data_IF_370844767102
#
_entry.id   IF_370844767102
#
_cell.length_a   1.000
_cell.length_b   1.000
_cell.length_c   1.000
_cell.angle_alpha   90.00
_cell.angle_beta   90.00
_cell.angle_gamma   90.00
#
_symmetry.space_group_name_H-M   'P 1'
#
loop_
_entity.id
_entity.type
_entity.pdbx_description
1 polymer ?
#
# COMPACT_ATOMS: atom_id res chain seq x y z
N UNK A 1 19.87 -18.67 -20.43
CA UNK A 1 19.94 -18.12 -21.51
C UNK A 1 20.15 -16.61 -20.78
N UNK A 2 21.16 -15.94 -20.12
CA UNK A 2 21.53 -15.01 -19.07
C UNK A 2 20.98 -13.58 -19.77
N UNK A 3 20.08 -12.99 -19.97
CA UNK A 3 19.73 -11.54 -20.38
C UNK A 3 19.92 -10.55 -19.13
N UNK A 4 21.69 -9.86 -19.65
CA UNK A 4 22.19 -8.64 -19.21
C UNK A 4 20.93 -7.85 -19.50
N UNK A 5 20.46 -6.85 -18.62
CA UNK A 5 20.06 -5.61 -18.88
C UNK A 5 21.06 -4.16 -18.07
N UNK A 6 21.37 -3.86 -19.71
CA UNK A 6 22.30 -2.78 -19.18
C UNK A 6 21.06 -1.42 -18.48
N UNK A 7 22.03 -1.49 -17.30
CA UNK A 7 21.69 -0.08 -16.72
C UNK A 7 22.11 1.21 -16.95
N UNK A 8 21.65 1.69 -17.98
CA UNK A 8 22.13 3.00 -18.39
C UNK A 8 21.45 3.97 -17.29
N UNK A 9 22.32 4.05 -16.34
CA UNK A 9 22.36 5.30 -15.14
C UNK A 9 22.90 6.57 -15.47
N UNK A 10 22.73 7.69 -15.60
CA UNK A 10 23.08 8.76 -15.64
C UNK A 10 24.24 8.71 -14.52
N UNK A 11 25.55 8.13 -14.78
CA UNK A 11 26.46 8.32 -13.73
C UNK A 11 27.08 10.30 -12.78
N UNK A 12 26.70 11.24 -13.68
CA UNK A 12 27.10 12.42 -13.52
C UNK A 12 27.18 12.77 -12.28
N UNK A 13 26.18 12.46 -11.43
CA UNK A 13 26.35 12.97 -10.11
C UNK A 13 25.44 14.63 -9.65
N UNK A 14 25.29 14.96 -11.31
CA UNK A 14 24.69 16.53 -11.25
C UNK A 14 23.53 16.65 -11.27
N UNK A 15 22.52 17.49 -10.49
CA UNK A 15 21.11 17.21 -10.36
C UNK A 15 20.67 18.18 -11.63
N UNK A 16 19.94 18.02 -12.52
CA UNK A 16 19.31 18.51 -13.96
C UNK A 16 18.74 19.99 -13.16
N UNK A 17 18.54 20.42 -14.28
CA UNK A 17 17.34 21.62 -13.71
C UNK A 17 16.34 21.20 -14.27
N UNK A 18 15.52 20.49 -14.44
CA UNK A 18 14.57 19.83 -15.26
C UNK A 18 14.55 18.58 -14.76
N UNK A 19 13.09 18.38 -14.72
CA UNK A 19 13.09 16.59 -14.77
C UNK A 19 11.73 16.06 -15.66
N UNK A 20 11.52 14.89 -15.71
CA UNK A 20 10.41 14.28 -16.35
C UNK A 20 9.44 14.02 -14.99
N UNK A 21 7.80 14.06 -15.82
CA UNK A 21 6.91 13.89 -14.97
C UNK A 21 5.62 13.08 -15.37
N UNK A 22 5.38 12.26 -15.41
CA UNK A 22 3.96 11.86 -15.87
C UNK A 22 2.65 12.44 -14.72
N UNK A 23 1.79 13.26 -15.61
CA UNK A 23 0.70 14.20 -14.53
C UNK A 23 -0.35 13.82 -15.26
N UNK A 24 -1.01 13.74 -14.49
CA UNK A 24 -2.71 13.60 -14.33
C UNK A 24 -3.48 15.09 -14.46
N UNK A 25 -3.78 15.69 -16.07
CA UNK A 25 -4.11 16.65 -16.44
C UNK A 25 -5.42 17.29 -16.34
N UNK A 26 -6.25 15.91 -16.53
CA UNK A 26 -7.45 16.28 -16.53
C UNK A 26 -7.87 14.51 -15.89
N UNK A 27 -9.39 14.35 -15.83
CA UNK A 27 -10.18 13.31 -14.99
C UNK A 27 -9.97 12.03 -16.71
N UNK A 28 -8.81 11.04 -16.17
CA UNK A 28 -8.77 10.06 -17.63
C UNK A 28 -7.94 10.32 -18.18
N UNK A 29 -6.99 11.56 -17.76
CA UNK A 29 -5.97 12.07 -18.74
C UNK A 29 -4.45 12.05 -18.56
N UNK A 30 -3.43 11.66 -19.15
CA UNK A 30 -2.39 11.61 -18.36
C UNK A 30 -1.15 12.55 -19.73
N UNK A 31 -0.30 13.20 -19.33
CA UNK A 31 0.76 13.99 -20.11
C UNK A 31 2.07 13.92 -19.54
N UNK A 32 3.14 13.10 -20.16
CA UNK A 32 4.67 13.39 -19.56
C UNK A 32 4.75 15.00 -19.85
N UNK A 33 5.30 15.68 -18.80
CA UNK A 33 5.39 16.90 -19.01
C UNK A 33 7.29 17.11 -18.13
N UNK A 34 8.09 18.09 -18.64
CA UNK A 34 8.86 18.82 -17.78
C UNK A 34 8.68 19.58 -17.34
N UNK A 35 9.45 19.57 -15.73
CA UNK A 35 8.98 20.45 -14.34
C UNK A 35 10.11 20.73 -14.16
N UNK A 36 10.68 21.82 -13.73
CA UNK A 36 11.87 22.08 -12.36
C UNK A 36 11.76 21.60 -11.26
N UNK A 37 13.00 20.90 -11.21
CA UNK A 37 13.61 19.88 -10.13
C UNK A 37 13.18 20.84 -9.15
N UNK A 38 12.39 20.23 -7.46
CA UNK A 38 12.40 21.38 -6.46
C UNK A 38 13.57 21.28 -5.74
N UNK A 39 13.67 22.28 -5.00
CA UNK A 39 14.21 22.73 -4.14
C UNK A 39 13.70 22.28 -2.64
N UNK A 40 14.68 21.57 -1.85
CA UNK A 40 13.84 20.72 -0.56
C UNK A 40 13.69 22.03 0.43
N UNK A 41 12.59 22.38 0.77
CA UNK A 41 12.85 23.28 1.95
C UNK A 41 12.99 22.81 3.30
N UNK A 42 13.27 23.57 4.63
CA UNK A 42 14.24 23.27 5.28
C UNK A 42 13.12 22.28 6.46
N UNK A 43 13.94 21.05 6.50
CA UNK A 43 13.60 19.18 6.99
C UNK A 43 12.62 18.87 5.91
N UNK A 44 13.33 18.90 4.71
CA UNK A 44 13.26 18.23 3.32
C UNK A 44 14.26 17.81 2.61
N UNK A 45 14.18 16.67 2.40
CA UNK A 45 15.51 15.98 1.18
C UNK A 45 14.66 15.95 -0.22
N UNK A 46 15.25 16.13 -1.12
CA UNK A 46 15.24 15.83 -2.42
C UNK A 46 15.81 14.35 -3.08
N UNK A 47 14.86 13.93 -3.27
CA UNK A 47 14.73 12.23 -3.88
C UNK A 47 14.59 12.12 -5.04
N UNK A 48 16.11 11.34 -5.40
CA UNK A 48 15.66 11.07 -7.06
C UNK A 48 14.77 9.27 -6.91
N UNK A 49 13.75 9.31 -7.36
CA UNK A 49 12.62 8.53 -7.37
C UNK A 49 13.35 7.55 -8.56
N UNK A 50 13.65 5.86 -7.66
CA UNK A 50 13.66 4.92 -8.64
C UNK A 50 12.58 3.82 -9.00
N UNK A 51 11.57 3.61 -8.22
CA UNK A 51 10.85 3.19 -7.94
C UNK A 51 9.24 3.35 -7.88
N UNK A 52 8.35 3.65 -8.33
CA UNK A 52 6.82 3.91 -8.25
C UNK A 52 5.84 2.61 -8.11
N UNK A 53 5.38 2.17 -7.27
CA UNK A 53 3.95 1.05 -7.83
C UNK A 53 2.84 1.84 -7.06
N UNK A 54 1.64 0.78 -8.46
CA UNK A 54 0.85 1.48 -8.68
C UNK A 54 -0.06 0.88 -7.36
N UNK A 55 -1.38 1.86 -6.87
CA UNK A 55 -2.06 1.54 -5.57
C UNK A 55 -3.14 1.37 -6.42
N UNK A 56 -4.77 0.39 -5.44
CA UNK A 56 -5.66 0.16 -6.07
C UNK A 56 -6.75 1.62 -5.65
N UNK A 57 -5.95 2.52 -5.25
CA UNK A 57 -6.48 3.89 -5.27
C UNK A 57 -6.46 4.74 -6.39
N UNK A 58 -5.27 4.38 -7.07
CA UNK A 58 -4.71 5.19 -8.27
C UNK A 58 -5.76 5.56 -9.36
N UNK A 59 -6.43 4.28 -9.83
CA UNK A 59 -7.22 4.67 -10.70
C UNK A 59 -8.44 4.80 -10.46
N UNK A 60 -8.70 5.55 -9.15
CA UNK A 60 -10.11 5.47 -8.61
C UNK A 60 -9.85 7.03 -8.56
N UNK A 61 -9.14 7.64 -8.37
CA UNK A 61 -8.42 9.08 -8.47
C UNK A 61 -8.24 9.57 -9.84
N UNK A 62 -7.51 8.68 -10.63
CA UNK A 62 -7.38 8.95 -12.20
C UNK A 62 -9.45 8.84 -12.91
N UNK A 63 -9.90 8.09 -12.34
CA UNK A 63 -11.20 8.50 -12.86
C UNK A 63 -12.20 9.57 -12.13
N UNK A 64 -11.46 9.91 -10.95
CA UNK A 64 -12.42 11.48 -10.58
C UNK A 64 -13.40 11.28 -9.60
N UNK A 65 -13.05 9.90 -8.98
CA UNK A 65 -13.84 9.69 -7.94
C UNK A 65 -13.85 9.90 -6.31
N UNK A 66 -12.77 10.74 -6.36
CA UNK A 66 -12.19 11.43 -5.03
C UNK A 66 -12.40 12.83 -5.15
N UNK A 67 -12.66 13.67 -6.56
CA UNK A 67 -12.53 14.98 -6.01
C UNK A 67 -13.47 15.69 -5.07
N UNK A 68 -14.47 15.18 -4.74
CA UNK A 68 -15.05 15.70 -3.40
C UNK A 68 -14.10 15.67 -2.34
N UNK A 69 -13.34 15.16 -1.95
CA UNK A 69 -12.24 14.20 -1.02
C UNK A 69 -10.92 15.63 -1.40
N UNK A 70 -10.80 16.14 -2.21
CA UNK A 70 -9.76 16.73 -2.67
C UNK A 70 -8.73 15.88 -3.12
N UNK A 71 -9.22 14.76 -3.66
CA UNK A 71 -7.98 13.86 -4.81
C UNK A 71 -7.82 13.61 -5.64
N UNK A 72 -7.03 14.22 -6.82
CA UNK A 72 -5.85 15.67 -6.46
C UNK A 72 -7.07 16.87 -6.06
N UNK A 73 -6.03 18.05 -5.27
CA UNK A 73 -6.70 19.27 -4.78
C UNK A 73 -7.22 19.94 -5.94
N UNK A 74 -6.54 19.77 -7.24
CA UNK A 74 -6.58 20.33 -8.53
C UNK A 74 -5.75 19.82 -9.71
N UNK A 75 -6.35 19.78 -11.02
CA UNK A 75 -5.55 19.62 -12.12
C UNK A 75 -4.40 20.45 -12.53
N UNK A 76 -2.91 20.36 -13.37
CA UNK A 76 -2.56 19.00 -13.59
C UNK A 76 -1.84 18.61 -11.90
N UNK A 77 -1.58 17.42 -11.69
CA UNK A 77 -1.00 16.59 -10.67
C UNK A 77 -0.25 15.60 -10.60
N UNK A 78 0.87 15.45 -10.03
CA UNK A 78 1.69 14.78 -10.18
C UNK A 78 1.35 13.20 -9.25
N UNK A 79 1.14 11.98 -9.39
CA UNK A 79 -0.25 11.38 -8.41
C UNK A 79 1.44 10.27 -7.69
N UNK A 80 1.28 9.36 -7.40
CA UNK A 80 2.40 8.22 -6.90
C UNK A 80 2.45 8.52 -5.37
N UNK A 81 2.16 7.57 -4.70
CA UNK A 81 2.70 7.53 -3.17
C UNK A 81 3.41 6.31 -2.79
N UNK A 82 3.48 5.02 -3.19
CA UNK A 82 4.38 3.93 -2.80
C UNK A 82 5.55 3.83 -3.47
N UNK A 83 6.71 4.45 -3.15
CA UNK A 83 8.07 4.38 -3.84
C UNK A 83 8.85 4.63 -3.02
N UNK A 84 10.03 4.38 -3.80
CA UNK A 84 11.55 4.01 -3.12
C UNK A 84 12.30 5.20 -3.58
N UNK A 85 13.40 5.35 -3.38
CA UNK A 85 15.03 5.89 -4.31
C UNK A 85 15.92 6.28 -3.54
N UNK A 86 16.34 7.27 -3.75
CA UNK A 86 17.79 7.69 -3.13
C UNK A 86 17.78 9.35 -2.74
N UNK A 87 18.48 9.57 -1.79
CA UNK A 87 18.86 11.28 -1.04
C UNK A 87 19.53 12.11 -1.75
N UNK A 88 19.12 12.71 -2.56
CA UNK A 88 20.34 13.54 -3.80
C UNK A 88 20.60 14.81 -2.98
N UNK A 89 19.66 15.42 -2.45
CA UNK A 89 20.22 16.89 -1.50
C UNK A 89 19.27 17.04 -0.11
N UNK A 90 20.52 17.68 0.56
CA UNK A 90 19.34 17.96 2.01
C UNK A 90 18.78 19.42 2.22
N UNK A 91 17.92 19.54 2.42
CA UNK A 91 17.07 20.67 3.14
C UNK A 91 18.22 21.56 4.23
N UNK A 92 17.58 22.43 4.79
CA UNK A 92 17.93 22.96 5.90
C UNK A 92 17.55 22.39 6.79
N UNK A 93 18.90 22.66 8.08
CA UNK A 93 18.44 21.79 9.48
C UNK A 93 18.25 20.37 9.42
N UNK A 94 18.27 19.12 8.26
CA UNK A 94 18.58 17.66 7.91
C UNK A 94 19.52 17.54 8.75
N UNK A 95 19.88 16.85 9.12
CA UNK A 95 20.94 16.49 9.95
C UNK A 95 20.84 14.26 9.81
N UNK A 96 19.62 13.81 9.97
CA UNK A 96 19.52 12.07 9.83
C UNK A 96 19.63 11.77 8.90
N UNK A 97 19.76 12.25 7.37
CA UNK A 97 20.07 11.97 6.07
C UNK A 97 20.89 12.44 5.52
N UNK A 98 21.62 11.87 4.86
CA UNK A 98 23.31 12.08 3.79
C UNK A 98 22.66 11.60 2.21
N UNK A 99 23.41 12.46 1.25
CA UNK A 99 23.40 12.43 0.28
C UNK A 99 23.88 10.71 -0.04
N UNK A 100 23.54 9.89 -1.34
CA UNK A 100 23.23 8.73 -1.22
C UNK A 100 22.79 7.63 -0.10
N UNK A 101 21.68 8.25 0.56
CA UNK A 101 20.79 7.21 1.67
C UNK A 101 19.98 6.33 0.61
N UNK A 102 19.89 5.54 0.87
CA UNK A 102 18.43 4.74 -0.33
C UNK A 102 17.34 4.93 0.62
N UNK A 103 16.48 5.26 0.20
CA UNK A 103 14.81 5.29 1.15
C UNK A 103 13.51 4.48 0.66
N UNK A 104 12.89 4.54 1.15
CA UNK A 104 11.01 4.09 0.96
C UNK A 104 10.69 5.19 1.37
N UNK A 105 9.84 5.61 1.12
CA UNK A 105 8.61 7.00 1.38
C UNK A 105 7.76 6.20 1.76
N UNK A 106 6.74 6.92 2.89
CA UNK A 106 5.56 7.17 3.73
C UNK A 106 4.70 8.15 2.73
N UNK A 107 3.54 7.35 2.51
CA UNK A 107 2.46 8.47 2.08
C UNK A 107 2.26 9.80 2.89
N UNK A 108 2.55 9.39 4.05
CA UNK A 108 1.57 10.32 5.20
C UNK A 108 3.14 11.30 5.61
N UNK A 109 2.57 12.58 5.81
CA UNK A 109 3.03 13.49 6.77
C UNK A 109 1.86 14.34 7.64
N UNK A 110 1.59 13.87 9.08
CA UNK A 110 1.02 14.59 9.85
C UNK A 110 1.38 16.17 10.06
N UNK A 111 0.54 16.77 10.78
CA UNK A 111 0.72 18.09 10.92
C UNK A 111 2.02 18.23 12.07
N UNK A 112 2.17 16.98 12.92
CA UNK A 112 2.95 16.88 14.27
C UNK A 112 2.30 17.42 15.56
N UNK A 113 1.14 18.35 14.86
CA UNK A 113 1.05 19.74 16.70
C UNK A 113 -0.22 18.87 16.76
N UNK A 114 -1.41 18.18 16.15
CA UNK A 114 -3.17 18.07 16.37
C UNK A 114 -2.83 17.01 17.46
N UNK A 115 -3.75 16.27 18.08
CA UNK A 115 -3.63 15.26 19.16
C UNK A 115 -3.39 13.95 18.66
N UNK A 116 -4.07 13.73 17.34
CA UNK A 116 -3.66 12.47 16.94
C UNK A 116 -2.50 12.63 16.26
N UNK A 117 -1.60 13.31 15.89
CA UNK A 117 -0.80 13.22 15.35
C UNK A 117 0.47 13.10 17.04
N UNK A 118 0.26 13.88 17.35
CA UNK A 118 1.01 13.94 19.13
C UNK A 118 0.73 12.03 19.50
N UNK A 119 0.21 11.52 19.68
CA UNK A 119 -0.55 10.35 19.66
C UNK A 119 0.24 9.48 18.98
N UNK A 120 0.62 9.57 17.89
CA UNK A 120 1.55 8.65 16.41
C UNK A 120 0.13 8.55 15.57
N UNK A 121 -0.74 9.17 15.36
CA UNK A 121 -1.99 8.52 14.64
C UNK A 121 -2.13 9.36 13.39
N UNK A 122 -0.97 9.87 12.87
CA UNK A 122 -0.72 11.18 12.07
C UNK A 122 -1.76 10.89 10.96
N UNK A 123 -1.57 9.71 10.27
CA UNK A 123 -2.62 9.17 9.15
C UNK A 123 -4.08 9.89 9.17
N UNK A 124 -4.40 9.80 10.57
CA UNK A 124 -6.02 10.36 10.71
C UNK A 124 -5.90 11.86 11.26
N UNK A 125 -5.03 12.41 10.85
CA UNK A 125 -4.14 13.85 11.39
C UNK A 125 -5.80 15.35 11.12
N UNK A 126 -5.94 15.64 12.46
CA UNK A 126 -7.04 16.16 12.38
C UNK A 126 -6.96 18.11 11.24
N UNK A 127 -5.83 18.13 11.06
CA UNK A 127 -5.81 19.25 10.12
C UNK A 127 -5.40 18.36 8.70
N UNK A 128 -6.02 17.29 8.47
CA UNK A 128 -5.71 16.90 6.96
C UNK A 128 -6.49 17.92 5.78
N UNK A 129 -5.34 17.83 4.71
CA UNK A 129 -5.76 18.69 3.25
C UNK A 129 -4.97 20.09 3.86
N UNK A 130 -4.71 20.36 5.12
CA UNK A 130 -4.23 21.63 4.99
C UNK A 130 -2.67 22.05 4.90
N UNK A 131 -2.04 21.91 4.00
CA UNK A 131 -0.10 21.77 4.09
C UNK A 131 0.05 23.14 4.55
N UNK A 132 -0.52 24.02 4.95
CA UNK A 132 -0.25 25.32 6.06
C UNK A 132 0.05 25.05 7.49
N UNK A 133 -0.58 23.74 7.58
CA UNK A 133 0.36 23.26 9.07
C UNK A 133 0.79 22.44 9.00
N UNK A 134 1.61 22.02 8.12
CA UNK A 134 3.12 21.44 7.47
C UNK A 134 2.12 19.48 7.16
N UNK A 135 0.82 19.56 7.15
CA UNK A 135 0.31 18.24 6.47
C UNK A 135 0.66 17.97 5.12
N UNK A 136 1.27 16.56 4.61
CA UNK A 136 1.34 16.25 3.62
C UNK A 136 0.44 15.03 3.15
N UNK A 137 -0.43 14.58 2.02
CA UNK A 137 -0.37 13.43 2.24
C UNK A 137 0.17 12.79 0.15
N UNK A 138 1.11 12.75 0.14
CA UNK A 138 1.90 12.97 -0.94
C UNK A 138 1.22 12.16 -2.31
N UNK A 139 1.62 12.38 -3.23
CA UNK A 139 0.41 11.37 -4.33
C UNK A 139 -1.11 11.60 -3.93
N UNK A 140 -1.78 12.55 -3.11
CA UNK A 140 -3.19 12.79 -3.06
C UNK A 140 -3.72 13.97 -2.82
N UNK A 141 -3.16 14.81 -1.90
CA UNK A 141 -3.08 16.70 -2.05
C UNK A 141 -1.83 17.21 -2.14
N UNK A 142 -0.57 16.72 -2.05
CA UNK A 142 0.95 17.03 -2.11
C UNK A 142 1.51 16.35 -3.69
N UNK A 143 2.01 16.95 -4.25
CA UNK A 143 2.49 16.15 -5.57
C UNK A 143 3.19 14.62 -5.26
N UNK A 144 3.18 13.52 -5.78
CA UNK A 144 3.87 12.54 -5.40
C UNK A 144 5.18 11.90 -6.12
N UNK A 145 5.17 10.80 -6.46
CA UNK A 145 6.48 9.82 -7.37
C UNK A 145 6.49 9.96 -8.71
N UNK A 146 5.08 10.02 -9.15
CA UNK A 146 5.48 9.93 -10.82
C UNK A 146 6.26 10.78 -11.97
N UNK A 147 7.44 10.95 -11.73
CA UNK A 147 8.46 11.75 -11.30
C UNK A 147 10.18 11.30 -11.21
N UNK A 148 11.15 12.11 -11.61
CA UNK A 148 12.16 11.13 -11.57
C UNK A 148 12.50 12.13 -10.16
N UNK A 149 12.21 13.62 -9.51
CA UNK A 149 13.09 13.77 -8.50
C UNK A 149 11.76 14.62 -7.79
N UNK A 150 11.74 14.24 -6.42
CA UNK A 150 10.45 15.22 -5.91
C UNK A 150 11.31 15.19 -4.27
N UNK A 151 10.84 16.33 -3.61
CA UNK A 151 10.65 16.80 -2.11
C UNK A 151 10.25 16.19 -1.30
N UNK A 152 10.98 15.93 -0.06
CA UNK A 152 9.98 14.76 0.85
C UNK A 152 10.37 15.30 2.36
N UNK A 153 9.71 15.39 3.27
CA UNK A 153 9.68 15.66 4.57
C UNK A 153 10.78 14.28 4.95
N UNK A 154 11.57 14.83 5.74
CA UNK A 154 12.52 13.58 6.80
C UNK A 154 11.37 13.09 7.31
N UNK A 155 10.18 13.22 7.93
CA UNK A 155 8.77 12.25 8.92
C UNK A 155 8.72 11.20 7.85
N UNK A 156 8.50 11.67 6.70
CA UNK A 156 7.62 10.73 5.60
C UNK A 156 8.98 10.28 4.55
N UNK A 157 9.93 9.84 5.18
CA UNK A 157 10.64 8.89 4.46
C UNK A 157 11.37 7.39 5.59
N UNK A 158 12.01 6.73 5.28
CA UNK A 158 12.81 5.93 5.73
C UNK A 158 14.09 4.95 5.23
N UNK A 159 15.26 4.99 5.63
CA UNK A 159 16.21 3.95 5.21
C UNK A 159 16.12 2.74 4.96
N UNK A 160 16.72 2.52 3.47
CA UNK A 160 16.39 1.18 3.59
C UNK A 160 18.03 0.65 2.89
N UNK A 161 18.13 -1.32 3.72
CA UNK A 161 19.06 -1.78 3.60
C UNK A 161 19.71 -1.52 1.73
N UNK A 162 20.97 -2.20 1.85
CA UNK A 162 21.66 -1.76 0.31
C UNK A 162 20.78 -3.10 0.01
N UNK A 163 20.35 -4.16 0.54
CA UNK A 163 20.25 -5.38 -0.35
C UNK A 163 18.78 -5.41 -0.28
N UNK A 164 17.51 -4.51 0.03
CA UNK A 164 16.82 -4.18 -0.30
C UNK A 164 16.20 -3.29 -1.81
N UNK A 165 16.20 -4.32 -2.76
CA UNK A 165 15.99 -3.45 -4.00
C UNK A 165 14.98 -2.28 -4.17
N UNK A 166 15.36 -1.25 -5.02
CA UNK A 166 14.51 -0.28 -4.88
C UNK A 166 12.54 -0.38 -5.14
N UNK A 167 12.69 -1.64 -6.08
CA UNK A 167 11.47 -1.73 -6.44
C UNK A 167 10.80 -3.09 -5.56
N UNK A 168 10.98 -3.13 -4.52
CA UNK A 168 10.91 -4.35 -3.07
C UNK A 168 10.70 -3.25 -2.64
N UNK A 169 11.31 -2.21 -2.34
CA UNK A 169 11.16 -1.37 -1.32
C UNK A 169 10.09 -0.15 -1.82
N UNK A 170 9.65 -0.07 -3.07
CA UNK A 170 8.11 0.32 -2.91
C UNK A 170 6.68 -0.25 -2.47
N UNK A 171 7.50 -1.24 -2.10
CA UNK A 171 6.24 -2.33 -1.62
C UNK A 171 6.33 -1.64 0.05
N UNK A 172 6.85 -1.30 0.84
CA UNK A 172 7.35 -0.52 2.11
C UNK A 172 5.58 -0.13 2.64
N UNK A 173 5.03 0.88 1.98
CA UNK A 173 3.85 1.32 1.79
C UNK A 173 2.76 0.62 2.03
N UNK A 174 2.25 -0.37 0.93
CA UNK A 174 1.58 -1.28 0.70
C UNK A 174 1.71 -2.29 2.20
N UNK A 175 2.83 -3.02 1.87
CA UNK A 175 3.24 -3.87 3.22
C UNK A 175 2.78 -3.41 5.06
N UNK A 176 3.45 -1.82 4.79
CA UNK A 176 2.73 -1.12 5.89
C UNK A 176 1.41 -1.15 5.82
N UNK A 177 0.25 -1.22 5.57
CA UNK A 177 -1.16 -1.33 5.27
C UNK A 177 -1.29 -2.55 6.02
N UNK A 178 -0.80 -3.24 5.59
CA UNK A 178 -0.58 -5.07 6.11
C UNK A 178 -0.58 -4.94 7.58
N UNK A 179 0.52 -4.27 7.99
CA UNK A 179 1.17 -4.33 9.20
C UNK A 179 0.25 -3.73 10.20
N UNK A 180 -0.09 -2.57 9.69
CA UNK A 180 -1.15 -1.59 10.81
C UNK A 180 -2.14 -2.49 10.92
N UNK A 181 -2.79 -2.89 9.93
CA UNK A 181 -4.20 -3.78 10.25
C UNK A 181 -3.85 -4.72 10.94
N UNK A 182 -2.81 -5.65 11.45
CA UNK A 182 -2.69 -6.41 11.71
C UNK A 182 -2.04 -5.98 13.19
N UNK A 183 -1.53 -4.69 13.41
CA UNK A 183 -1.20 -4.40 15.00
C UNK A 183 -2.73 -3.72 15.36
N UNK A 184 -3.90 -3.19 14.85
CA UNK A 184 -4.84 -3.01 15.11
C UNK A 184 -5.63 -4.17 15.59
N UNK A 185 -5.42 -5.14 15.18
CA UNK A 185 -6.47 -6.23 15.92
C UNK A 185 -6.10 -7.51 16.59
N UNK A 186 -4.42 -7.49 16.10
CA UNK A 186 -3.55 -8.50 16.50
C UNK A 186 -3.96 -9.77 16.29
N UNK A 187 -2.78 -11.04 16.52
CA UNK A 187 -2.89 -12.13 15.64
C UNK A 187 -2.60 -13.58 16.59
N UNK A 188 -3.48 -14.36 16.90
CA UNK A 188 -3.77 -15.22 17.65
C UNK A 188 -2.45 -15.87 17.21
N UNK A 189 -1.33 -16.51 18.16
CA UNK A 189 -0.32 -17.39 17.66
C UNK A 189 -0.90 -18.95 17.47
N UNK A 190 -0.70 -19.61 16.57
CA UNK A 190 -1.70 -21.01 16.61
C UNK A 190 -2.93 -21.03 16.00
N UNK A 191 -3.59 -19.85 15.69
CA UNK A 191 -4.98 -19.20 15.85
C UNK A 191 -4.89 -19.68 14.07
N UNK A 192 -6.24 -19.62 13.71
CA UNK A 192 -6.46 -20.03 12.12
C UNK A 192 -6.62 -18.40 11.64
N UNK A 193 -6.43 -17.74 10.51
CA UNK A 193 -6.90 -16.58 9.61
C UNK A 193 -7.84 -16.50 8.32
N UNK A 194 -8.54 -16.01 8.69
CA UNK A 194 -9.27 -15.78 6.71
C UNK A 194 -8.57 -14.15 6.31
N UNK A 195 -8.78 -14.47 5.22
CA UNK A 195 -7.87 -12.92 4.37
C UNK A 195 -9.15 -13.11 3.17
N UNK A 196 -9.78 -11.96 2.90
CA UNK A 196 -10.85 -12.15 2.30
C UNK A 196 -10.00 -11.08 0.75
N UNK A 197 -9.34 -11.52 -0.04
CA UNK A 197 -9.00 -10.96 -1.05
C UNK A 197 -7.21 -10.90 -1.72
N UNK A 198 -6.88 -11.88 -2.48
CA UNK A 198 -5.32 -12.34 -2.82
C UNK A 198 -4.75 -10.88 -3.60
N UNK A 199 -5.07 -9.79 -3.01
CA UNK A 199 -4.30 -8.37 -3.55
C UNK A 199 -3.36 -8.02 -2.93
N UNK A 200 -2.53 -7.09 -3.64
CA UNK A 200 -1.39 -6.90 -3.02
C UNK A 200 -1.16 -6.91 -1.25
N UNK A 201 -2.17 -6.18 -0.95
CA UNK A 201 -2.31 -5.84 0.53
C UNK A 201 -2.57 -7.39 1.26
N UNK A 202 -3.71 -8.35 0.78
CA UNK A 202 -3.61 -9.67 1.32
C UNK A 202 -2.71 -10.67 1.05
N UNK A 203 -1.59 -10.46 -0.06
CA UNK A 203 -0.54 -11.04 0.20
C UNK A 203 0.61 -10.83 1.02
N UNK A 204 0.53 -9.27 1.50
CA UNK A 204 1.56 -9.11 2.92
C UNK A 204 0.86 -9.17 3.90
N UNK A 205 -0.46 -9.30 4.05
CA UNK A 205 -1.14 -10.03 5.09
C UNK A 205 -0.51 -11.47 5.32
N UNK A 206 -0.94 -12.09 4.61
CA UNK A 206 -0.84 -13.57 4.28
C UNK A 206 0.98 -13.72 4.69
N UNK A 207 1.89 -13.11 3.78
CA UNK A 207 3.38 -13.18 4.68
C UNK A 207 3.35 -12.89 5.71
N UNK A 208 2.96 -11.93 6.48
CA UNK A 208 3.39 -11.45 7.55
C UNK A 208 2.75 -12.31 9.05
N UNK A 209 1.66 -13.03 8.59
CA UNK A 209 1.00 -13.17 9.87
C UNK A 209 1.57 -14.66 9.67
N UNK A 210 1.78 -15.79 8.57
CA UNK A 210 2.36 -16.59 8.63
C UNK A 210 3.83 -16.68 9.87
N UNK A 211 4.27 -15.38 9.04
CA UNK A 211 5.64 -15.16 9.70
C UNK A 211 5.94 -14.87 11.50
N UNK A 212 4.54 -14.65 11.75
CA UNK A 212 3.90 -14.26 13.53
C UNK A 212 3.36 -15.72 14.30
N UNK A 213 3.53 -16.53 13.31
CA UNK A 213 3.15 -18.02 13.55
C UNK A 213 1.22 -18.31 13.67
N UNK A 214 0.89 -17.82 12.98
CA UNK A 214 -0.18 -18.32 12.77
C UNK A 214 -0.33 -19.85 12.03
N UNK A 215 -1.08 -20.42 12.57
CA UNK A 215 -0.93 -22.36 12.15
C UNK A 215 -1.69 -22.24 11.02
N UNK A 216 -3.11 -21.84 10.52
CA UNK A 216 -3.92 -21.84 9.33
C UNK A 216 -4.30 -20.58 8.88
N UNK A 217 -3.49 -20.71 7.92
CA UNK A 217 -4.15 -18.95 7.06
C UNK A 217 -4.58 -19.67 5.67
N UNK A 218 -6.21 -18.93 5.77
CA UNK A 218 -7.17 -19.41 4.42
C UNK A 218 -7.22 -17.96 4.04
N UNK A 219 -7.18 -18.30 2.44
CA UNK A 219 -7.19 -16.94 1.12
C UNK A 219 -8.24 -17.04 0.86
N UNK A 220 -8.95 -16.29 0.55
CA UNK A 220 -10.66 -16.10 -0.02
C UNK A 220 -9.96 -15.20 -1.41
N UNK A 221 -10.24 -16.18 -2.28
CA UNK A 221 -10.36 -15.00 -3.87
C UNK A 221 -10.69 -16.08 -5.05
N UNK A 222 -10.40 -15.42 -5.99
CA UNK A 222 -10.44 -16.65 -7.45
C UNK A 222 -9.20 -16.41 -8.24
N UNK A 223 -9.32 -17.30 -9.41
CA UNK A 223 -8.69 -17.42 -10.47
C UNK A 223 -6.91 -17.55 -10.46
N UNK A 224 -6.33 -16.88 -11.06
CA UNK A 224 -4.91 -16.68 -11.31
C UNK A 224 -4.23 -16.26 -9.81
N UNK A 225 -4.43 -15.18 -8.85
CA UNK A 225 -4.39 -14.63 -7.84
C UNK A 225 -4.42 -15.10 -6.90
N UNK A 226 -5.09 -16.41 -6.66
CA UNK A 226 -5.67 -17.35 -5.75
C UNK A 226 -4.43 -18.24 -5.79
N UNK A 227 -4.06 -18.56 -6.99
CA UNK A 227 -3.35 -19.92 -7.10
C UNK A 227 -1.70 -19.74 -7.52
N UNK A 228 -1.74 -18.03 -6.73
CA UNK A 228 -0.04 -17.52 -6.58
C UNK A 228 -0.48 -17.35 -5.21
N UNK A 229 -1.20 -17.00 -4.43
CA UNK A 229 -1.67 -17.37 -2.75
C UNK A 229 -1.36 -18.58 -2.32
N UNK A 230 -2.11 -19.43 -2.68
CA UNK A 230 -1.61 -20.94 -2.78
C UNK A 230 0.11 -21.04 -2.71
N UNK A 231 1.07 -20.76 -3.90
CA UNK A 231 2.09 -21.11 -4.16
C UNK A 231 2.89 -20.46 -3.49
N UNK A 232 2.61 -19.55 -2.59
CA UNK A 232 3.39 -18.73 -1.49
C UNK A 232 2.95 -18.81 -0.21
N UNK A 233 2.44 -19.92 0.58
CA UNK A 233 2.17 -20.23 1.30
C UNK A 233 0.38 -20.43 2.34
N UNK A 234 -0.53 -19.68 1.62
CA UNK A 234 -2.07 -20.19 2.44
C UNK A 234 -2.25 -21.51 1.97
N UNK A 235 -2.86 -22.38 3.39
CA UNK A 235 -2.85 -23.85 3.77
C UNK A 235 -3.91 -23.67 3.27
N UNK A 236 -5.03 -22.75 3.02
CA UNK A 236 -6.27 -23.03 2.17
C UNK A 236 -6.97 -22.05 1.60
N UNK A 237 -7.51 -22.49 0.00
CA UNK A 237 -7.77 -21.85 -0.96
C UNK A 237 -9.39 -21.91 -1.05
N UNK A 238 -10.22 -21.06 -1.27
CA UNK A 238 -11.32 -20.73 -1.17
C UNK A 238 -12.04 -19.87 -2.32
N UNK A 239 -12.23 -20.22 -3.40
CA UNK A 239 -12.54 -19.94 -5.08
C UNK A 239 -14.19 -19.40 -4.52
N UNK A 240 -14.64 -18.09 -4.40
CA UNK A 240 -15.76 -17.52 -4.08
C UNK A 240 -16.88 -17.64 -5.33
N UNK A 241 -16.08 -18.04 -6.94
CA UNK A 241 -16.69 -18.24 -8.36
C UNK A 241 -17.60 -19.50 -7.86
N UNK A 242 -17.30 -20.37 -6.89
CA UNK A 242 -17.29 -22.01 -6.93
C UNK A 242 -17.69 -22.63 -5.60
N UNK A 243 -17.43 -21.66 -4.26
CA UNK A 243 -17.89 -21.62 -3.10
C UNK A 243 -18.39 -20.61 -2.12
N UNK A 244 -19.28 -21.14 -1.13
CA UNK A 244 -19.59 -19.69 -0.63
C UNK A 244 -18.08 -20.30 1.17
N UNK A 245 -17.76 -18.76 0.54
CA UNK A 245 -16.76 -18.61 1.48
C UNK A 245 -17.13 -18.82 3.24
N UNK A 246 -18.03 -18.22 3.63
CA UNK A 246 -18.42 -18.28 5.00
C UNK A 246 -18.54 -19.97 4.85
N UNK A 247 -19.42 -20.80 4.49
CA UNK A 247 -19.86 -21.93 4.58
C UNK A 247 -18.18 -22.79 4.63
N UNK A 248 -17.15 -23.06 4.08
CA UNK A 248 -16.32 -23.51 3.60
C UNK A 248 -15.56 -23.36 4.88
N UNK A 249 -15.44 -21.97 5.17
CA UNK A 249 -14.22 -21.50 6.15
C UNK A 249 -15.21 -22.36 7.39
N UNK A 250 -16.08 -22.33 7.81
CA UNK A 250 -17.03 -23.08 8.85
C UNK A 250 -16.36 -24.92 8.96
N UNK A 251 -16.68 -24.80 7.91
CA UNK A 251 -16.52 -26.27 7.45
C UNK A 251 -14.52 -26.49 8.01
N UNK A 252 -14.14 -25.52 7.32
CA UNK A 252 -12.15 -25.83 7.49
C UNK A 252 -11.91 -25.65 8.90
N UNK A 253 -12.72 -24.96 9.64
CA UNK A 253 -12.58 -24.53 11.17
C UNK A 253 -13.68 -25.65 12.05
N UNK A 254 -14.24 -26.85 12.05
CA UNK A 254 -14.73 -27.75 12.76
C UNK A 254 -16.31 -26.62 13.36
N UNK A 255 -16.66 -25.71 12.47
CA UNK A 255 -17.74 -25.02 13.05
C UNK A 255 -17.46 -24.12 14.14
N UNK A 256 -16.17 -23.63 14.23
CA UNK A 256 -15.48 -22.81 15.32
C UNK A 256 -15.89 -20.98 14.47
N UNK A 257 -15.11 -21.19 13.21
CA UNK A 257 -15.17 -20.06 12.93
C UNK A 257 -13.17 -19.33 12.59
N UNK A 258 -12.94 -18.49 11.84
CA UNK A 258 -11.54 -17.98 11.77
C UNK A 258 -11.55 -17.54 13.50
N UNK A 259 -10.38 -17.05 14.02
CA UNK A 259 -9.72 -16.34 15.32
C UNK A 259 -9.44 -14.81 14.94
N UNK A 260 -8.69 -14.63 13.72
CA UNK A 260 -9.10 -13.02 13.02
C UNK A 260 -9.39 -13.40 11.71
N UNK A 261 -10.21 -12.19 11.14
CA UNK A 261 -10.63 -11.99 9.54
C UNK A 261 -9.91 -10.77 8.94
N UNK A 262 -8.91 -10.60 8.00
CA UNK A 262 -8.89 -9.66 6.69
C UNK A 262 -9.54 -9.10 5.73
N UNK A 263 -10.26 -8.23 5.68
CA UNK A 263 -11.14 -7.56 4.40
C UNK A 263 -10.04 -6.67 3.58
N UNK A 264 -9.60 -7.63 2.69
CA UNK A 264 -8.85 -6.88 2.02
C UNK A 264 -9.18 -6.62 0.33
N UNK A 265 -10.32 -6.74 0.22
CA UNK A 265 -11.26 -6.57 -0.78
C UNK A 265 -12.16 -5.27 -0.53
N UNK A 266 -12.51 -4.53 -1.60
CA UNK A 266 -13.54 -3.34 -1.61
C UNK A 266 -14.95 -4.06 -2.03
N UNK A 267 -15.04 -5.18 -2.35
CA UNK A 267 -16.58 -5.95 -2.84
C UNK A 267 -17.29 -5.59 -1.21
N UNK A 268 -18.72 -5.34 -1.62
CA UNK A 268 -19.87 -4.70 -0.61
C UNK A 268 -19.98 -6.44 -0.02
N UNK A 269 -20.17 -7.19 -0.40
CA UNK A 269 -20.47 -8.40 0.15
C UNK A 269 -19.75 -8.75 1.43
N UNK A 270 -18.63 -8.57 0.62
CA UNK A 270 -17.12 -8.81 2.02
C UNK A 270 -17.36 -8.69 3.40
N UNK A 271 -17.80 -7.69 3.83
CA UNK A 271 -18.19 -7.48 4.90
C UNK A 271 -19.24 -8.24 6.07
N UNK A 272 -20.16 -8.39 5.13
CA UNK A 272 -21.44 -9.30 5.26
C UNK A 272 -20.26 -10.90 5.72
N UNK A 273 -19.81 -11.04 4.69
CA UNK A 273 -18.70 -12.63 4.50
C UNK A 273 -17.78 -13.03 6.17
N UNK A 274 -17.30 -11.66 5.96
CA UNK A 274 -16.40 -11.89 7.33
C UNK A 274 -16.90 -11.98 8.49
N UNK A 275 -18.02 -11.53 8.86
CA UNK A 275 -18.82 -11.51 10.32
C UNK A 275 -19.30 -12.96 10.23
N UNK A 276 -19.56 -13.41 8.99
CA UNK A 276 -20.07 -15.23 9.02
C UNK A 276 -18.84 -16.16 9.01
N UNK A 277 -17.45 -15.73 8.74
CA UNK A 277 -16.78 -16.49 8.93
C UNK A 277 -15.65 -16.23 10.21
N UNK A 278 -15.91 -15.43 11.09
CA UNK A 278 -14.83 -15.01 12.11
C UNK A 278 -15.84 -16.09 13.58
N UNK A 279 -14.95 -16.57 14.38
CA UNK A 279 -15.49 -16.86 15.37
C UNK A 279 -16.03 -15.80 16.34
N UNK A 280 -17.38 -16.67 17.15
CA UNK A 280 -17.45 -15.64 18.64
C UNK A 280 -16.09 -15.31 19.26
N UNK A 281 -16.47 -13.95 19.53
CA UNK A 281 -15.39 -12.94 20.68
C UNK A 281 -14.40 -12.74 19.31
N UNK A 282 -14.38 -13.34 17.99
CA UNK A 282 -12.87 -13.02 17.17
C UNK A 282 -13.17 -11.64 16.71
N UNK A 283 -12.03 -11.11 15.55
CA UNK A 283 -11.52 -9.81 14.99
C UNK A 283 -11.79 -9.83 13.58
N UNK A 284 -12.23 -8.78 13.13
CA UNK A 284 -12.02 -8.54 11.84
C UNK A 284 -11.53 -6.74 11.21
N UNK A 285 -10.52 -6.97 10.41
CA UNK A 285 -9.75 -5.58 10.34
C UNK A 285 -9.95 -5.57 8.56
N UNK A 286 -11.31 -3.92 8.53
CA UNK A 286 -11.36 -3.37 7.16
C UNK A 286 -10.40 -2.94 6.71
N UNK A 287 -9.05 -2.76 5.49
CA UNK A 287 -8.57 -2.47 4.78
C UNK A 287 -8.83 -2.28 3.36
N UNK A 288 -9.88 -2.49 3.08
CA UNK A 288 -10.47 -2.29 1.93
C UNK A 288 -10.78 -1.01 1.45
N UNK A 289 -11.31 0.08 0.60
CA UNK A 289 -11.82 1.25 0.16
C UNK A 289 -13.22 -0.26 -0.42
N UNK A 290 -14.49 0.05 0.04
CA UNK A 290 -15.52 0.12 -0.51
C UNK A 290 -15.93 0.75 -1.58
N UNK A 291 -16.51 -0.02 -2.84
CA UNK A 291 -16.32 0.98 -3.96
C UNK A 291 -18.10 1.71 -4.37
N UNK A 292 -18.85 0.57 -3.58
CA UNK A 292 -20.19 1.65 -2.89
C UNK A 292 -19.76 2.52 -1.78
N UNK A 293 -20.82 3.89 -1.88
CA UNK A 293 -20.34 4.42 -0.16
C UNK A 293 -21.25 3.91 0.50
N UNK A 294 -22.33 3.00 0.43
CA UNK A 294 -23.10 2.54 0.84
C UNK A 294 -23.25 0.48 0.65
N UNK A 295 -23.07 0.32 2.07
CA UNK A 295 -22.71 -0.92 2.31
C UNK A 295 -24.02 -1.59 2.76
N UNK A 296 -24.80 -2.13 2.39
CA UNK A 296 -26.27 -2.96 3.28
C UNK A 296 -25.33 -4.07 4.43
N UNK A 297 -25.98 -3.82 5.46
CA UNK A 297 -25.14 -4.76 6.54
C UNK A 297 -26.46 -4.72 7.36
N UNK A 298 -26.41 -6.63 7.59
CA UNK A 298 -27.51 -6.96 8.14
C UNK A 298 -27.37 -8.13 9.42
N UNK A 299 -26.20 -8.11 9.51
CA UNK A 299 -25.52 -9.12 10.81
C UNK A 299 -25.06 -8.34 12.22
N UNK A 300 -26.06 -7.46 12.38
CA UNK A 300 -25.56 -6.06 13.48
C UNK A 300 -25.80 -7.34 15.05
N UNK A 301 -27.70 -7.99 14.67
CA UNK A 301 -27.50 -8.80 16.06
C UNK A 301 -26.48 -9.64 16.15
N UNK A 302 -25.68 -10.70 15.38
CA UNK A 302 -24.68 -11.42 15.03
C UNK A 302 -23.50 -10.75 15.96
N UNK A 303 -22.89 -9.48 15.52
CA UNK A 303 -21.95 -8.67 15.84
C UNK A 303 -21.75 -8.64 17.42
N UNK A 304 -23.51 -8.15 18.05
CA UNK A 304 -23.49 -7.94 19.29
C UNK A 304 -23.66 -9.32 20.04
N UNK A 305 -23.88 -10.26 19.76
CA UNK A 305 -24.32 -11.67 20.19
C UNK A 305 -23.10 -12.26 20.27
N UNK A 306 -21.92 -12.22 19.62
CA UNK A 306 -21.00 -12.96 19.53
C UNK A 306 -20.01 -12.20 19.93
N UNK A 307 -19.84 -10.78 20.30
CA UNK A 307 -19.00 -9.86 20.74
C UNK A 307 -17.83 -9.85 19.81
N UNK A 308 -18.11 -9.56 18.20
CA UNK A 308 -17.01 -9.36 17.48
C UNK A 308 -16.75 -7.92 16.96
N UNK A 309 -14.93 -8.32 17.30
CA UNK A 309 -14.60 -6.88 16.84
C UNK A 309 -14.38 -6.62 15.65
N UNK A 310 -15.01 -5.27 15.61
CA UNK A 310 -14.81 -4.82 13.67
C UNK A 310 -14.20 -3.40 13.66
N UNK A 311 -12.52 -3.70 13.04
CA UNK A 311 -11.77 -2.35 13.14
C UNK A 311 -11.60 -1.88 11.72
N UNK A 312 -11.79 -0.66 12.00
CA UNK A 312 -10.93 0.52 10.03
C UNK A 312 -9.70 0.18 10.13
N UNK A 313 -9.44 0.03 9.39
CA UNK A 313 -7.13 0.48 9.09
C UNK A 313 -7.45 1.54 7.89
N UNK A 314 -6.49 2.79 8.44
CA UNK A 314 -6.13 3.56 7.57
C UNK A 314 -4.28 3.38 7.41
N UNK A 315 -4.17 3.13 6.26
CA UNK A 315 -2.74 3.68 5.93
C UNK A 315 -1.66 3.09 7.03
N UNK A 316 -0.72 3.42 6.99
CA UNK A 316 0.71 2.71 7.47
C UNK A 316 1.15 3.15 8.70
N UNK A 317 1.05 4.11 9.58
CA UNK A 317 1.38 4.87 10.29
C UNK A 317 2.58 4.16 11.34
N UNK A 318 3.61 4.85 11.19
CA UNK A 318 4.73 4.25 12.58
C UNK A 318 5.16 2.55 12.47
N UNK A 319 5.10 2.16 11.38
CA UNK A 319 5.56 0.49 10.71
C UNK A 319 6.42 0.71 9.82
N UNK A 320 7.23 1.40 8.95
CA UNK A 320 7.65 1.20 7.62
C UNK A 320 8.73 0.45 8.34
N UNK A 321 9.79 0.90 9.64
CA UNK A 321 10.65 0.55 9.72
C UNK A 321 10.49 -1.23 9.94
N UNK A 322 9.42 -1.22 10.90
CA UNK A 322 9.31 -2.96 11.22
C UNK A 322 9.01 -3.55 9.63
N UNK A 323 8.21 -2.98 8.98
CA UNK A 323 8.04 -3.76 7.33
C UNK A 323 9.84 -4.00 6.33
N UNK A 324 10.37 -2.59 6.88
CA UNK A 324 11.90 -2.85 6.47
C UNK A 324 12.78 -3.98 6.59
N UNK A 325 12.27 -4.37 8.23
CA UNK A 325 13.08 -5.31 8.94
C UNK A 325 12.30 -6.95 8.34
N UNK A 326 11.12 -7.12 8.25
CA UNK A 326 10.44 -8.10 7.76
C UNK A 326 11.22 -8.31 6.65
N UNK A 327 11.30 -7.25 5.37
CA UNK A 327 11.71 -7.61 3.81
C UNK A 327 13.12 -8.20 4.25
N UNK A 328 14.05 -7.38 4.84
CA UNK A 328 15.53 -7.87 5.79
C UNK A 328 15.53 -9.27 6.18
N UNK A 329 14.34 -9.76 6.97
CA UNK A 329 14.51 -10.97 7.10
C UNK A 329 14.03 -12.29 6.13
N UNK A 330 13.55 -11.99 5.10
CA UNK A 330 12.66 -12.49 3.99
C UNK A 330 11.35 -13.33 4.67
N UNK A 331 10.93 -12.72 5.76
CA UNK A 331 9.79 -12.75 5.94
C UNK A 331 8.31 -12.56 4.96
N UNK A 332 8.96 -10.91 4.27
CA UNK A 332 8.06 -10.87 3.38
C UNK A 332 9.20 -10.61 1.77
N UNK A 333 8.50 -11.11 0.87
CA UNK A 333 8.94 -11.25 -0.52
C UNK A 333 8.93 -10.67 -1.43
N UNK A 334 8.94 -9.82 -1.90
CA UNK A 334 8.75 -8.91 -2.74
C UNK A 334 8.46 -9.17 -4.36
N UNK A 335 9.02 -10.15 -4.77
CA UNK A 335 8.75 -10.95 -5.96
C UNK A 335 7.41 -12.02 -5.89
N UNK A 336 7.35 -12.16 -4.66
CA UNK A 336 5.68 -12.95 -4.57
C UNK A 336 4.81 -11.62 -5.38
N UNK A 337 4.92 -11.02 -4.99
CA UNK A 337 3.80 -9.28 -5.31
C UNK A 337 3.85 -8.88 -6.11
N UNK A 338 5.13 -8.11 -6.47
CA UNK A 338 5.21 -7.58 -8.11
C UNK A 338 5.58 -8.78 -9.19
N UNK A 339 4.40 -8.09 -10.24
CA UNK A 339 4.56 -8.80 -11.10
C UNK A 339 4.95 -8.27 -12.78
N UNK A 340 4.99 -7.09 -12.53
CA UNK A 340 4.78 -6.08 -13.84
C UNK A 340 5.59 -5.07 -13.55
N UNK A 341 6.85 -4.43 -14.20
CA UNK A 341 7.58 -3.02 -14.41
C UNK A 341 7.53 -2.74 -15.63
N UNK A 342 7.22 -0.85 -15.99
CA UNK A 342 7.00 -0.19 -16.87
C UNK A 342 7.92 0.96 -16.48
N UNK A 343 8.57 1.83 -17.87
CA UNK A 343 9.32 2.94 -17.50
C UNK A 343 8.12 4.13 -17.13
N UNK A 344 8.76 4.85 -16.55
CA UNK A 344 7.57 6.62 -16.34
C UNK A 344 6.60 6.59 -17.52
N UNK A 345 7.05 6.94 -19.03
CA UNK A 345 6.73 7.14 -19.91
C UNK A 345 5.45 6.29 -20.46
N UNK A 346 5.93 4.62 -20.00
CA UNK A 346 4.49 4.02 -20.37
C UNK A 346 3.66 3.90 -19.03
N UNK A 347 3.39 5.07 -18.48
CA UNK A 347 2.43 5.02 -17.14
C UNK A 347 0.57 4.71 -17.37
N UNK A 348 1.08 5.26 -18.56
CA UNK A 348 -0.72 4.31 -18.98
C UNK A 348 -1.24 3.40 -19.00
N UNK A 349 -0.37 2.59 -19.49
CA UNK A 349 0.25 1.27 -20.11
C UNK A 349 0.10 0.39 -18.48
N UNK A 350 0.67 0.89 -17.82
CA UNK A 350 1.02 0.21 -16.65
C UNK A 350 -0.36 0.17 -15.45
N UNK A 351 -0.97 1.56 -16.03
CA UNK A 351 -2.23 1.68 -15.06
C UNK A 351 -3.68 0.70 -15.62
N UNK A 352 -3.60 0.77 -16.75
CA UNK A 352 -4.20 0.00 -17.76
C UNK A 352 -4.16 -1.55 -17.44
N UNK A 353 -2.85 -2.26 -17.29
CA UNK A 353 -1.94 -3.94 -17.04
C UNK A 353 -2.55 -3.71 -15.38
N UNK A 354 -2.37 -2.96 -14.72
CA UNK A 354 -2.90 -2.78 -13.19
C UNK A 354 -4.16 -2.96 -12.80
N UNK A 355 -5.31 -2.86 -13.64
CA UNK A 355 -6.70 -2.37 -13.69
C UNK A 355 -7.71 -3.96 -14.12
N UNK A 356 -6.70 -4.21 -15.71
CA UNK A 356 -7.29 -5.11 -16.37
C UNK A 356 -6.95 -6.35 -15.97
N UNK A 357 -5.96 -6.54 -15.18
CA UNK A 357 -5.30 -7.29 -14.46
C UNK A 357 -4.47 -8.36 -15.39
N UNK A 358 -4.36 -7.85 -16.71
CA UNK A 358 -3.44 -8.48 -17.62
C UNK A 358 -2.03 -9.29 -17.03
N UNK A 359 -1.71 -10.35 -18.11
CA UNK A 359 -1.02 -11.57 -17.72
C UNK A 359 -0.65 -11.82 -16.26
N UNK A 360 -2.13 -11.69 -15.48
CA UNK A 360 -2.21 -12.02 -14.11
C UNK A 360 -1.20 -10.81 -12.56
N UNK A 361 -1.33 -9.48 -13.43
CA UNK A 361 -0.98 -8.46 -12.88
C UNK A 361 -1.32 -8.64 -11.29
N UNK A 362 -0.45 -8.56 -10.47
CA UNK A 362 -0.58 -8.23 -8.97
C UNK A 362 -0.36 -6.83 -8.76
N UNK A 363 0.48 -6.40 -8.41
CA UNK A 363 1.26 -5.24 -8.03
C UNK A 363 1.91 -4.88 -9.51
N UNK A 364 1.85 -3.60 -10.09
CA UNK A 364 2.63 -3.00 -11.41
C UNK A 364 3.79 -1.92 -10.42
N UNK A 365 4.75 -2.13 -10.83
CA UNK A 365 6.22 -1.07 -10.46
C UNK A 365 6.32 -0.32 -11.86
N UNK A 366 6.29 1.08 -11.53
CA UNK A 366 6.54 2.21 -12.77
C UNK A 366 7.91 2.89 -12.26
N UNK A 367 9.08 2.85 -13.09
CA UNK A 367 10.52 3.22 -13.09
C UNK A 367 10.78 4.61 -14.13
N UNK A 368 10.99 6.23 -12.91
CA UNK A 368 11.27 7.11 -13.76
C UNK A 368 12.73 7.40 -14.14
#
# INVERSE_FOLDING_TARGET
>A
MTLKGDEMGDESGIIPKTMNACMLTAINTFAMRELPVPIPAEGEVLCRIRAVAICGTDPEIIMGKHVSKGWPPRYPFVMGHEWSGEVVRLGEGVTEFKEGDRVAGDAHRGCGSCRNCMEGNYTICLNYGRPETGHRHYGFVSPGANCQYNAYSVKAIKKIPDTLSFVHASLVDTAGVALHAIKLIGITPGGTVAIYGPGPIGMCVMQIIKGMGAETVIMVGRRHRLGVAGKIGADALIDFENEDPPARIMEITCGRGADEVFACSGASVTLQQCVHSVKKGGKIALTGFYEDHEVSFSSWTKVVLDEILIKGSRANPNVSEAVIRLFRKGILKGDHVVTHRFPLEKYEEAVETFVQRKDGAIKVVVEP
#
